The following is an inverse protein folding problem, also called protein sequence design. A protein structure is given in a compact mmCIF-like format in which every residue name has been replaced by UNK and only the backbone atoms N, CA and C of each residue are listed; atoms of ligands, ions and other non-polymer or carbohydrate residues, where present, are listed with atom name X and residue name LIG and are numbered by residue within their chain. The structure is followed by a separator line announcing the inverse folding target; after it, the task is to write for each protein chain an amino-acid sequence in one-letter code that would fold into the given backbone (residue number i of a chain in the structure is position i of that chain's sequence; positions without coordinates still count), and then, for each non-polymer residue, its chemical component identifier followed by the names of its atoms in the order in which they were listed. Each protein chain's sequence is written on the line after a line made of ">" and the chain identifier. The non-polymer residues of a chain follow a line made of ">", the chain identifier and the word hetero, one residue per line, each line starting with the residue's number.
data_IF_054592429099
#
_entry.id   IF_054592429099
#
_cell.length_a   1.000
_cell.length_b   1.000
_cell.length_c   1.000
_cell.angle_alpha   90.00
_cell.angle_beta   90.00
_cell.angle_gamma   90.00
#
_symmetry.space_group_name_H-M   'P 1'
#
loop_
_entity.id
_entity.type
_entity.pdbx_description
1 polymer ?
#
# COMPACT_ATOMS: atom_id res chain seq x y z
N UNK A 1 0.70 13.05 -5.96
CA UNK A 1 0.39 11.58 -5.83
C UNK A 1 1.17 11.46 -4.45
N UNK A 2 0.94 10.30 -3.46
CA UNK A 2 1.98 10.72 -1.99
C UNK A 2 2.36 9.57 -2.75
N UNK A 3 3.60 9.59 -2.27
CA UNK A 3 4.93 8.19 -2.79
C UNK A 3 4.57 7.32 -1.48
N UNK A 4 3.63 7.69 -0.49
CA UNK A 4 3.71 6.70 0.52
C UNK A 4 3.82 4.72 -0.79
N UNK A 5 4.43 4.14 -0.06
CA UNK A 5 5.55 3.12 -0.20
C UNK A 5 4.35 2.04 -1.12
N UNK A 6 4.98 2.36 -2.81
CA UNK A 6 5.34 1.19 -3.58
C UNK A 6 6.00 0.13 -2.71
N UNK A 7 5.96 -1.15 -2.96
CA UNK A 7 6.53 -2.12 -2.59
C UNK A 7 8.31 -1.91 -2.81
N UNK A 8 7.85 -1.80 -3.54
CA UNK A 8 10.12 -1.34 -4.24
C UNK A 8 10.31 0.32 -3.08
N UNK A 9 9.39 0.44 -2.04
CA UNK A 9 10.20 1.59 -1.11
C UNK A 9 10.40 0.89 -0.03
N UNK A 10 9.62 -0.13 0.40
CA UNK A 10 9.94 -1.24 1.40
C UNK A 10 11.04 -2.25 1.47
N UNK A 11 11.13 -2.45 -0.16
CA UNK A 11 12.06 -3.61 -0.26
C UNK A 11 14.14 -3.35 -1.46
N UNK A 12 12.99 -2.14 -2.65
CA UNK A 12 14.44 -1.98 -2.91
C UNK A 12 15.47 -0.54 -2.24
N UNK A 13 13.80 0.43 -1.64
CA UNK A 13 14.44 1.57 -1.01
C UNK A 13 14.84 2.53 -2.66
N UNK A 14 14.97 4.12 -2.14
CA UNK A 14 15.37 4.96 -2.85
C UNK A 14 16.79 5.70 -2.94
N UNK A 15 17.32 6.22 -3.90
CA UNK A 15 18.19 6.79 -3.47
C UNK A 15 18.31 8.15 -1.68
N UNK A 16 17.36 8.46 -1.83
CA UNK A 16 17.01 9.19 -0.66
C UNK A 16 16.29 8.24 1.10
N UNK A 17 16.17 7.24 0.62
CA UNK A 17 15.45 6.49 1.39
C UNK A 17 15.77 5.03 1.46
N UNK A 18 17.27 4.43 1.53
CA UNK A 18 18.14 3.31 1.37
C UNK A 18 16.92 2.42 1.95
N UNK A 19 16.97 0.88 1.26
CA UNK A 19 16.31 -0.31 1.75
C UNK A 19 16.83 -0.72 3.32
N UNK A 20 15.74 -0.33 4.14
CA UNK A 20 16.15 -0.38 5.61
C UNK A 20 16.55 -1.89 5.62
N UNK A 21 15.59 -2.57 5.65
CA UNK A 21 15.82 -4.40 5.67
C UNK A 21 17.10 -5.17 4.54
N UNK A 22 17.59 -4.21 3.90
CA UNK A 22 18.48 -4.56 2.98
C UNK A 22 18.37 -6.04 2.58
N UNK A 23 16.97 -6.33 2.60
CA UNK A 23 16.21 -6.96 1.51
C UNK A 23 16.69 -7.12 0.41
N UNK A 24 17.26 -8.15 -0.64
CA UNK A 24 17.01 -8.35 -1.64
C UNK A 24 17.45 -9.35 -2.65
N UNK A 25 16.74 -9.87 -3.62
CA UNK A 25 16.81 -11.20 -4.74
C UNK A 25 16.34 -10.88 -5.70
N UNK A 26 17.18 -11.39 -6.63
CA UNK A 26 17.02 -11.85 -8.28
C UNK A 26 15.33 -11.86 -8.61
N UNK A 27 14.80 -12.67 -7.94
CA UNK A 27 13.13 -13.18 -7.81
C UNK A 27 12.71 -11.96 -7.11
N UNK A 28 12.82 -10.72 -6.14
CA UNK A 28 12.42 -10.25 -5.29
C UNK A 28 12.34 -8.66 -6.55
N UNK A 29 13.50 -8.45 -7.25
CA UNK A 29 13.67 -7.43 -8.07
C UNK A 29 12.69 -7.73 -9.53
N UNK A 30 12.72 -9.30 -9.95
CA UNK A 30 11.92 -9.17 -10.96
C UNK A 30 10.32 -9.39 -10.74
N UNK A 31 9.76 -9.66 -9.88
CA UNK A 31 8.69 -9.53 -9.32
C UNK A 31 8.11 -7.93 -8.91
N UNK A 32 9.46 -7.18 -9.03
CA UNK A 32 8.95 -5.13 -8.51
C UNK A 32 8.29 -5.03 -10.24
N UNK A 33 9.54 -5.69 -11.08
CA UNK A 33 9.96 -4.87 -12.15
C UNK A 33 8.58 -5.33 -13.37
N UNK A 34 7.81 -6.41 -12.92
CA UNK A 34 6.39 -6.99 -13.03
C UNK A 34 5.16 -6.57 -12.56
N UNK A 35 5.26 -6.14 -11.59
CA UNK A 35 4.19 -5.21 -11.16
C UNK A 35 3.81 -3.55 -11.99
N UNK A 36 5.60 -3.12 -12.38
CA UNK A 36 5.60 -1.73 -13.21
C UNK A 36 5.05 -2.16 -14.90
N UNK A 37 5.19 -3.23 -15.04
CA UNK A 37 4.56 -4.35 -16.40
C UNK A 37 3.02 -4.31 -16.48
N UNK A 38 2.66 -4.30 -15.67
CA UNK A 38 1.02 -4.34 -16.05
C UNK A 38 0.24 -3.36 -16.84
N UNK A 39 -0.43 -3.55 -17.34
CA UNK A 39 -1.09 -2.84 -18.18
C UNK A 39 -2.55 -2.05 -17.28
N UNK A 40 -2.74 -0.80 -17.27
CA UNK A 40 -3.49 0.02 -16.83
C UNK A 40 -4.91 -0.69 -17.45
N UNK A 41 -5.49 -0.85 -15.99
CA UNK A 41 -7.09 -1.24 -15.62
C UNK A 41 -7.10 -3.03 -15.74
N UNK A 42 -5.87 -3.63 -15.82
CA UNK A 42 -5.78 -5.39 -15.54
C UNK A 42 -5.83 -5.51 -14.00
N UNK A 43 -6.70 -5.26 -13.43
CA UNK A 43 -6.99 -5.21 -12.43
C UNK A 43 -6.44 -6.54 -11.43
N UNK A 44 -7.06 -7.88 -12.29
CA UNK A 44 -6.51 -9.25 -12.42
C UNK A 44 -4.71 -9.48 -11.84
N UNK A 45 -4.76 -8.55 -13.73
CA UNK A 45 -2.77 -9.54 -13.13
C UNK A 45 -1.84 -8.30 -12.14
N UNK A 46 -2.73 -7.34 -11.60
CA UNK A 46 -1.76 -6.49 -10.85
C UNK A 46 -1.75 -6.92 -9.19
N UNK A 47 -3.10 -7.82 -9.15
CA UNK A 47 -3.56 -8.48 -7.81
C UNK A 47 -2.49 -9.62 -7.46
N UNK A 48 -2.30 -10.70 -8.89
CA UNK A 48 -1.25 -11.38 -9.06
C UNK A 48 0.00 -11.06 -9.09
N UNK A 49 0.32 -9.75 -9.39
CA UNK A 49 2.18 -9.18 -9.38
C UNK A 49 2.23 -8.82 -7.78
N UNK A 50 1.22 -8.11 -7.03
CA UNK A 50 1.60 -8.03 -6.02
C UNK A 50 1.65 -9.08 -4.68
N UNK A 51 0.52 -9.94 -5.18
CA UNK A 51 0.29 -11.63 -4.38
C UNK A 51 1.24 -12.79 -4.66
N UNK A 52 2.29 -12.08 -5.56
CA UNK A 52 3.47 -12.91 -5.75
C UNK A 52 4.45 -12.25 -4.82
N UNK A 53 4.57 -11.05 -4.62
CA UNK A 53 5.71 -10.36 -3.98
C UNK A 53 5.20 -10.73 -2.55
N UNK A 54 3.85 -10.98 -1.88
CA UNK A 54 3.89 -10.68 -0.37
C UNK A 54 3.62 -12.39 -0.19
N UNK A 55 3.75 -13.44 -0.94
CA UNK A 55 3.68 -14.59 -0.92
C UNK A 55 5.52 -14.91 -0.71
N UNK A 56 6.41 -14.43 -1.10
CA UNK A 56 8.24 -14.16 -1.26
C UNK A 56 8.23 -13.69 -0.15
N UNK A 57 7.78 -12.36 0.34
CA UNK A 57 7.85 -11.69 1.83
C UNK A 57 7.62 -12.40 2.82
N UNK A 58 6.87 -13.25 2.92
CA UNK A 58 5.92 -14.42 3.97
C UNK A 58 6.97 -15.97 3.89
N UNK A 59 7.61 -16.08 2.84
CA UNK A 59 8.74 -16.97 3.14
C UNK A 59 9.95 -16.89 3.63
N UNK A 60 10.44 -15.33 3.02
CA UNK A 60 11.70 -14.96 3.43
C UNK A 60 11.87 -14.67 4.40
N UNK A 61 10.71 -13.93 5.51
CA UNK A 61 10.73 -13.05 6.21
C UNK A 61 11.57 -12.22 6.57
N UNK A 62 11.83 -10.70 5.48
CA UNK A 62 12.70 -10.13 5.91
C UNK A 62 12.00 -8.89 7.12
N UNK A 63 11.01 -9.15 6.71
CA UNK A 63 10.01 -7.82 7.53
C UNK A 63 9.32 -8.78 8.56
N UNK A 64 8.97 -8.49 10.19
CA UNK A 64 7.41 -9.01 10.93
C UNK A 64 6.93 -7.82 11.05
N UNK A 65 5.61 -8.06 10.03
CA UNK A 65 4.72 -6.86 10.64
C UNK A 65 3.77 -7.33 12.02
N UNK A 66 4.22 -6.28 13.07
CA UNK A 66 3.56 -7.02 14.14
C UNK A 66 2.04 -6.37 14.40
N UNK A 67 1.73 -5.07 13.89
CA UNK A 67 0.40 -4.37 14.31
C UNK A 67 -0.16 -4.26 12.88
N UNK A 68 -1.36 -4.17 12.67
CA UNK A 68 -2.62 -3.87 11.86
C UNK A 68 -3.08 -1.95 12.34
N UNK A 69 -2.92 -1.31 11.67
CA UNK A 69 -3.25 0.26 11.96
C UNK A 69 -4.55 0.35 11.89
N UNK A 70 -5.62 0.58 12.89
CA UNK A 70 -7.13 0.58 12.59
C UNK A 70 -7.24 1.94 12.71
N UNK A 71 -8.06 2.51 11.93
CA UNK A 71 -9.01 3.91 12.15
C UNK A 71 -9.30 4.12 13.39
N UNK A 72 -8.53 5.01 13.87
CA UNK A 72 -9.61 5.63 15.38
C UNK A 72 -9.85 6.82 14.84
N UNK A 73 -10.53 7.47 14.00
CA UNK A 73 -11.13 8.59 13.51
C UNK A 73 -12.82 8.44 13.79
N UNK A 74 -13.31 9.53 14.48
CA UNK A 74 -14.43 9.53 14.98
C UNK A 74 -15.32 10.63 14.45
N UNK A 75 -16.10 10.59 13.77
CA UNK A 75 -17.33 11.70 13.30
C UNK A 75 -18.18 12.30 13.84
N UNK A 76 -18.50 13.73 13.89
CA UNK A 76 -19.86 14.35 14.70
C UNK A 76 -21.00 13.50 14.10
N UNK A 77 -22.09 13.67 15.37
CA UNK A 77 -23.43 13.23 14.40
C UNK A 77 -24.13 14.11 14.13
N UNK A 78 -23.66 15.37 13.48
CA UNK A 78 -24.16 16.45 12.51
C UNK A 78 -23.57 16.45 11.09
N UNK A 79 -22.57 15.40 11.12
CA UNK A 79 -21.73 15.38 9.79
C UNK A 79 -22.32 13.74 9.09
N UNK A 80 -23.24 14.00 8.13
CA UNK A 80 -23.65 12.52 7.30
C UNK A 80 -22.65 12.56 6.61
N UNK A 81 -22.80 10.88 5.79
CA UNK A 81 -21.87 10.45 5.04
C UNK A 81 -20.38 10.22 4.99
N UNK A 82 -20.13 10.97 6.27
CA UNK A 82 -18.17 10.76 6.50
C UNK A 82 -17.82 9.51 6.98
N UNK A 83 -17.03 9.02 6.21
CA UNK A 83 -16.34 8.00 6.83
C UNK A 83 -14.86 7.83 6.65
N UNK A 84 -14.34 7.53 8.04
CA UNK A 84 -13.87 7.58 9.09
C UNK A 84 -12.67 6.64 8.02
N UNK A 85 -11.21 7.04 7.77
CA UNK A 85 -10.44 6.10 6.99
C UNK A 85 -8.67 6.54 6.92
N UNK A 86 -7.78 5.60 7.06
CA UNK A 86 -6.37 6.53 7.48
C UNK A 86 -5.70 7.36 6.61
N UNK A 87 -6.44 6.78 5.10
CA UNK A 87 -5.67 7.20 4.14
C UNK A 87 -7.00 7.40 3.13
N UNK A 88 -8.16 7.45 3.90
CA UNK A 88 -9.46 7.77 2.66
C UNK A 88 -10.46 8.81 2.99
N UNK A 89 -10.12 9.07 4.14
CA UNK A 89 -11.13 10.48 4.65
C UNK A 89 -11.57 11.53 4.07
N UNK A 90 -10.55 11.95 3.29
CA UNK A 90 -11.09 13.28 2.32
C UNK A 90 -11.52 13.04 1.43
N UNK A 91 -11.29 11.52 0.41
CA UNK A 91 -11.23 11.42 -0.87
C UNK A 91 -13.08 11.18 -1.48
N UNK A 92 -14.16 11.44 -0.52
CA UNK A 92 -15.53 11.70 -0.62
C UNK A 92 -16.06 12.79 -0.19
N UNK A 93 -15.52 14.04 0.69
CA UNK A 93 -15.61 15.13 0.88
C UNK A 93 -17.13 15.74 0.09
N UNK A 94 -16.90 15.99 -1.23
CA UNK A 94 -18.17 16.16 -2.08
C UNK A 94 -19.90 15.61 -1.57
N UNK A 95 -19.60 14.56 -0.52
CA UNK A 95 -20.74 13.69 -0.37
C UNK A 95 -21.33 13.64 0.80
N UNK A 96 -20.38 14.71 1.88
CA UNK A 96 -21.02 15.13 3.06
C UNK A 96 -21.74 15.96 3.17
N UNK A 97 -22.67 15.98 4.08
CA UNK A 97 -24.14 16.63 4.50
C UNK A 97 -23.77 17.07 5.64
N UNK A 98 -24.30 18.32 6.28
CA UNK A 98 -24.86 18.86 7.52
C UNK A 98 -26.14 18.98 7.84
N UNK A 99 -26.47 18.61 8.96
CA UNK A 99 -27.53 18.70 9.80
C UNK A 99 -27.73 19.93 10.53
#
# INVERSE_FOLDING_TARGET
>A
VDPFPDVSWLVTGTAEFPNWSKYSSDEMNAYVDAVSAVEDGNIQNLIKAYGDIDRLIQQDVPIVSLYVISPLGVVSSRLQNATPSPYGFLLNVQEWQLD
#
